data_IF_032097449147
#
_entry.id   IF_032097449147
#
_cell.length_a   1.000
_cell.length_b   1.000
_cell.length_c   1.000
_cell.angle_alpha   90.00
_cell.angle_beta   90.00
_cell.angle_gamma   90.00
#
_symmetry.space_group_name_H-M   'P 1'
#
loop_
_entity.id
_entity.type
_entity.pdbx_description
1 polymer ?
#
# COMPACT_ATOMS: atom_id res chain seq x y z
N UNK A 1 -7.47 22.08 5.94
CA UNK A 1 -8.40 21.30 4.95
C UNK A 1 -9.00 20.26 4.93
N UNK A 2 -10.33 20.49 5.52
CA UNK A 2 -11.36 18.98 5.88
C UNK A 2 -11.80 18.10 4.56
N UNK A 3 -10.64 17.21 4.79
CA UNK A 3 -11.42 16.01 3.45
C UNK A 3 -12.38 15.46 4.10
N UNK A 4 -13.72 15.52 3.81
CA UNK A 4 -14.79 15.27 3.53
C UNK A 4 -15.86 14.62 5.01
N UNK A 5 -17.39 15.30 4.24
CA UNK A 5 -18.34 14.82 5.13
C UNK A 5 -19.00 13.63 5.11
N UNK A 6 -18.14 12.45 4.84
CA UNK A 6 -18.10 11.25 4.41
C UNK A 6 -18.38 10.57 5.79
N UNK A 7 -19.42 9.76 6.14
CA UNK A 7 -18.95 8.88 7.45
C UNK A 7 -17.79 7.65 7.20
N UNK A 8 -17.48 7.01 8.44
CA UNK A 8 -16.20 6.54 8.16
C UNK A 8 -16.80 5.17 7.54
N UNK A 9 -18.63 4.74 7.74
CA UNK A 9 -19.08 3.73 6.69
C UNK A 9 -18.89 3.97 5.70
N UNK A 10 -19.65 4.98 5.40
CA UNK A 10 -19.46 5.30 3.58
C UNK A 10 -17.87 5.47 3.18
N UNK A 11 -16.77 5.77 3.98
CA UNK A 11 -15.38 5.73 3.42
C UNK A 11 -14.66 4.00 3.07
N UNK A 12 -15.32 3.26 4.30
CA UNK A 12 -15.31 1.83 4.36
C UNK A 12 -15.64 1.06 3.18
N UNK A 13 -17.15 1.84 2.95
CA UNK A 13 -17.33 0.63 1.95
C UNK A 13 -17.34 1.13 0.23
N UNK A 14 -16.49 2.58 0.27
CA UNK A 14 -16.09 3.22 -1.19
C UNK A 14 -14.94 2.42 -1.20
N UNK A 15 -13.44 2.05 -0.58
CA UNK A 15 -12.33 1.45 -0.72
C UNK A 15 -12.82 -0.10 -0.18
N UNK A 16 -13.98 -0.48 -0.02
CA UNK A 16 -14.20 -1.78 0.13
C UNK A 16 -14.43 -1.84 -1.84
N UNK A 17 -15.60 -1.40 -2.78
CA UNK A 17 -15.92 -1.52 -3.64
C UNK A 17 -14.73 -1.45 -4.42
N UNK A 18 -13.53 -0.32 -4.58
CA UNK A 18 -12.71 -0.11 -5.19
C UNK A 18 -11.89 -1.27 -5.29
N UNK A 19 -11.48 -2.13 -3.99
CA UNK A 19 -10.80 -2.92 -3.70
C UNK A 19 -11.46 -4.41 -4.50
N UNK A 20 -12.60 -4.48 -4.24
CA UNK A 20 -13.43 -6.12 -4.96
C UNK A 20 -13.33 -6.14 -6.52
N UNK A 21 -13.20 -4.80 -6.92
CA UNK A 21 -13.01 -4.76 -8.69
C UNK A 21 -11.56 -5.71 -8.71
N UNK A 22 -11.26 -6.14 -8.48
CA UNK A 22 -9.18 -6.65 -8.23
C UNK A 22 -9.74 -8.05 -8.21
N UNK A 23 -11.34 -8.42 -7.14
CA UNK A 23 -11.37 -10.05 -6.97
C UNK A 23 -11.07 -11.14 -8.28
N UNK A 24 -10.21 -11.94 -8.16
CA UNK A 24 -9.77 -13.16 -9.03
C UNK A 24 -8.40 -12.83 -10.06
N UNK A 25 -8.16 -11.72 -9.62
CA UNK A 25 -6.72 -10.65 -10.69
C UNK A 25 -5.68 -11.58 -9.99
N UNK A 26 -4.83 -11.79 -10.93
CA UNK A 26 -3.31 -12.59 -10.03
C UNK A 26 -2.50 -10.95 -9.88
N UNK A 27 -1.91 -11.44 -8.48
CA UNK A 27 -0.70 -10.36 -8.35
C UNK A 27 0.22 -11.14 -7.89
N UNK A 28 1.37 -10.77 -8.66
CA UNK A 28 2.20 -11.89 -8.81
C UNK A 28 2.12 -13.53 -9.08
N UNK A 29 2.38 -13.87 -8.11
CA UNK A 29 2.08 -15.05 -7.89
C UNK A 29 1.24 -15.64 -7.27
N UNK A 30 -0.04 -15.18 -6.63
CA UNK A 30 -1.11 -15.49 -5.39
C UNK A 30 -2.21 -14.71 -6.62
N UNK A 31 -3.24 -15.10 -6.38
CA UNK A 31 -4.55 -14.55 -6.88
C UNK A 31 -5.90 -13.84 -5.92
N UNK A 32 -5.97 -12.30 -5.76
CA UNK A 32 -6.47 -11.67 -4.91
C UNK A 32 -7.75 -12.47 -4.70
N UNK A 33 -8.00 -12.35 -3.56
CA UNK A 33 -9.54 -12.48 -2.87
C UNK A 33 -9.87 -11.64 -1.81
N UNK A 34 -11.48 -11.52 -1.77
CA UNK A 34 -11.56 -10.40 -0.41
C UNK A 34 -12.00 -11.33 0.62
N UNK A 35 -11.83 -12.99 0.34
CA UNK A 35 -11.91 -13.60 1.48
C UNK A 35 -10.97 -13.86 2.40
N UNK A 36 -9.71 -13.60 1.65
CA UNK A 36 -8.74 -13.45 2.74
C UNK A 36 -8.65 -12.21 4.04
N UNK A 37 -9.76 -11.04 3.92
CA UNK A 37 -9.75 -9.87 4.17
C UNK A 37 -10.82 -10.49 5.48
N UNK A 38 -10.65 -9.70 6.88
CA UNK A 38 -11.47 -9.81 8.07
C UNK A 38 -12.98 -9.34 7.91
N UNK A 39 -14.19 -10.30 7.01
CA UNK A 39 -15.27 -9.59 6.94
C UNK A 39 -15.74 -9.25 5.24
N UNK A 40 -14.22 -9.49 4.71
CA UNK A 40 -14.55 -9.44 3.24
C UNK A 40 -14.65 -8.01 3.17
N UNK A 41 -14.17 -6.99 3.47
CA UNK A 41 -14.26 -5.81 3.37
C UNK A 41 -13.00 -5.09 4.22
N UNK A 42 -12.72 -3.84 3.45
CA UNK A 42 -11.72 -3.01 4.20
C UNK A 42 -12.48 -2.23 5.48
N UNK A 43 -11.63 -1.48 6.48
CA UNK A 43 -12.11 -0.92 6.99
C UNK A 43 -11.94 0.42 7.79
N UNK A 44 -12.74 1.08 7.93
CA UNK A 44 -12.30 2.67 8.37
C UNK A 44 -11.75 2.53 10.00
N UNK A 45 -10.69 2.99 10.27
CA UNK A 45 -10.35 3.36 11.58
C UNK A 45 -9.56 4.83 11.78
N UNK A 46 -10.28 6.24 11.58
CA UNK A 46 -9.62 7.25 11.95
C UNK A 46 -8.69 7.64 13.01
N UNK A 47 -8.60 6.46 13.94
CA UNK A 47 -7.41 6.47 15.56
C UNK A 47 -6.24 6.48 14.65
N UNK A 48 -5.72 6.11 13.57
CA UNK A 48 -4.86 5.59 13.12
C UNK A 48 -4.02 6.79 12.12
N UNK A 49 -2.79 6.67 12.36
CA UNK A 49 -2.02 8.42 12.13
C UNK A 49 -1.00 7.60 10.91
N UNK A 50 -1.30 6.41 10.16
CA UNK A 50 -1.03 6.14 8.49
C UNK A 50 -1.98 5.88 7.76
N UNK A 51 -1.69 6.00 6.70
CA UNK A 51 -2.96 6.20 5.44
C UNK A 51 -3.90 4.56 5.56
N UNK A 52 -2.76 3.50 5.57
CA UNK A 52 -3.53 2.05 5.46
C UNK A 52 -2.79 1.42 6.45
N UNK A 53 -3.17 0.33 7.05
CA UNK A 53 -2.79 -0.65 7.73
C UNK A 53 -2.53 -1.92 7.99
N UNK A 54 -2.72 -2.80 8.11
CA UNK A 54 -3.12 -4.16 8.31
C UNK A 54 -2.88 -4.73 9.32
N UNK A 55 -3.17 -6.03 10.20
CA UNK A 55 -3.40 -6.43 11.55
C UNK A 55 -3.43 -7.69 10.27
N UNK A 56 -2.38 -9.15 10.83
CA UNK A 56 -2.60 -10.15 10.33
C UNK A 56 -1.87 -10.92 11.46
N UNK A 57 -2.44 -12.63 11.80
CA UNK A 57 -1.41 -13.57 12.35
C UNK A 57 -0.52 -13.96 10.88
N UNK A 58 0.71 -13.99 11.05
CA UNK A 58 1.88 -14.74 10.41
C UNK A 58 1.54 -15.88 9.87
N UNK A 59 1.41 -16.23 8.73
CA UNK A 59 1.34 -17.54 7.59
C UNK A 59 -0.20 -17.80 7.96
N UNK A 60 -1.24 -16.93 8.70
CA UNK A 60 -3.04 -17.79 8.54
C UNK A 60 -3.27 -17.09 6.90
N UNK A 61 -2.29 -15.93 5.99
CA UNK A 61 -2.82 -15.68 4.95
C UNK A 61 -4.07 -14.81 4.78
N UNK A 62 -4.79 -14.45 5.74
CA UNK A 62 -5.66 -13.71 5.94
C UNK A 62 -5.30 -12.38 7.19
N UNK A 63 -5.67 -11.63 6.95
CA UNK A 63 -5.99 -10.20 7.73
C UNK A 63 -7.28 -9.24 7.69
N UNK A 64 -6.86 -8.05 8.75
CA UNK A 64 -7.63 -7.05 8.58
C UNK A 64 -7.15 -5.78 7.54
N UNK A 65 -7.42 -5.36 6.74
CA UNK A 65 -6.88 -3.93 6.58
C UNK A 65 -7.48 -2.77 6.89
N UNK A 66 -7.24 -1.50 7.24
CA UNK A 66 -7.90 -0.60 7.50
C UNK A 66 -7.05 0.81 7.17
N UNK A 67 -7.95 1.89 6.58
CA UNK A 67 -7.74 3.30 6.03
C UNK A 67 -7.97 3.93 7.19
N UNK A 68 -7.58 5.30 7.28
CA UNK A 68 -7.60 6.41 8.60
C UNK A 68 -8.17 7.85 7.79
N UNK A 69 -8.07 7.81 6.72
CA UNK A 69 -8.21 8.95 5.92
C UNK A 69 -6.82 10.16 5.72
N UNK A 70 -6.08 10.15 6.66
CA UNK A 70 -5.13 10.35 6.65
C UNK A 70 -3.81 10.55 5.42
N UNK A 71 -4.54 10.76 4.37
CA UNK A 71 -3.64 10.34 3.16
C UNK A 71 -2.59 11.59 2.86
N UNK A 72 -1.05 11.17 2.90
CA UNK A 72 0.01 12.00 2.29
C UNK A 72 -0.01 11.82 1.00
N UNK A 73 -1.10 11.16 0.20
CA UNK A 73 -1.04 11.68 -0.97
C UNK A 73 -2.33 11.37 -1.51
N UNK A 74 -3.14 12.11 -3.12
CA UNK A 74 -4.10 11.71 -3.29
C UNK A 74 -4.87 10.56 -3.35
N UNK A 75 -6.45 10.05 -3.02
CA UNK A 75 -6.97 8.61 -3.04
C UNK A 75 -7.60 8.56 -4.24
N UNK A 76 -6.75 8.55 -5.46
CA UNK A 76 -7.59 8.13 -6.66
C UNK A 76 -7.59 6.01 -6.55
N UNK A 77 -8.73 5.69 -7.28
CA UNK A 77 -9.01 4.44 -7.70
C UNK A 77 -7.62 3.51 -7.62
N UNK A 78 -6.58 3.65 -8.60
CA UNK A 78 -5.41 2.87 -8.82
C UNK A 78 -4.45 3.36 -7.66
N UNK A 79 -4.58 4.27 -7.04
CA UNK A 79 -3.62 4.76 -5.65
C UNK A 79 -3.77 3.77 -4.23
N UNK A 80 -5.25 3.53 -4.48
CA UNK A 80 -6.05 2.78 -3.31
C UNK A 80 -5.40 1.38 -3.74
N UNK A 81 -6.18 1.14 -5.12
CA UNK A 81 -5.98 -0.69 -5.56
C UNK A 81 -4.55 -0.90 -5.13
N UNK A 82 -3.23 -0.29 -5.96
CA UNK A 82 -1.89 -0.23 -5.42
C UNK A 82 -1.36 -0.41 -4.13
N UNK A 83 -2.32 0.39 -3.24
CA UNK A 83 -1.78 0.43 -1.58
C UNK A 83 -2.39 -0.70 -0.88
N UNK A 84 -3.63 -0.69 -1.18
CA UNK A 84 -4.62 -2.07 -0.59
C UNK A 84 -4.00 -3.12 -0.57
N UNK A 85 -4.01 -3.49 -2.18
CA UNK A 85 -3.80 -4.86 -2.36
C UNK A 85 -1.98 -5.44 -2.40
N UNK A 86 -1.20 -4.28 -3.19
CA UNK A 86 0.36 -4.82 -3.17
C UNK A 86 1.01 -4.18 -2.20
N UNK A 87 0.42 -3.46 -1.36
CA UNK A 87 1.49 -3.21 0.14
C UNK A 87 0.99 -4.01 0.68
N UNK A 88 -0.50 -3.51 1.03
CA UNK A 88 -1.32 -4.28 2.85
C UNK A 88 -1.34 -6.09 2.17
N UNK A 89 -2.16 -6.40 1.51
CA UNK A 89 -2.53 -7.29 1.34
C UNK A 89 -1.37 -8.36 0.98
N UNK A 90 -0.58 -8.12 -0.35
CA UNK A 90 0.10 -9.19 -1.26
C UNK A 90 1.35 -8.89 -0.18
N UNK A 91 2.04 -7.79 0.33
CA UNK A 91 3.71 -7.64 0.82
C UNK A 91 3.04 -7.78 2.36
N UNK A 92 2.28 -7.39 3.17
CA UNK A 92 2.02 -7.33 4.32
C UNK A 92 1.22 -8.99 4.81
N UNK A 93 0.07 -9.16 4.22
CA UNK A 93 -0.79 -10.13 4.81
C UNK A 93 -0.06 -11.68 4.23
N UNK A 94 0.35 -11.48 2.95
CA UNK A 94 0.29 -12.95 2.08
C UNK A 94 1.68 -13.33 2.38
N UNK A 95 3.15 -12.06 2.27
CA UNK A 95 4.51 -12.52 2.28
C UNK A 95 4.95 -12.27 3.52
N UNK A 96 4.36 -11.46 4.62
CA UNK A 96 4.84 -11.35 6.03
C UNK A 96 5.67 -10.51 5.98
N UNK A 97 6.02 -9.41 4.89
CA UNK A 97 7.51 -8.40 5.07
C UNK A 97 6.56 -7.38 5.62
N UNK A 98 8.08 -7.44 7.09
CA UNK A 98 7.85 -6.20 8.12
C UNK A 98 8.72 -5.51 8.62
N UNK A 99 8.72 -4.71 9.44
CA UNK A 99 9.57 -3.46 10.28
C UNK A 99 10.45 -4.45 11.02
N UNK A 100 9.94 -4.89 12.04
CA UNK A 100 10.78 -6.10 12.79
C UNK A 100 11.48 -7.02 12.25
N UNK A 101 11.06 -7.24 11.25
CA UNK A 101 12.02 -8.37 10.71
C UNK A 101 12.94 -7.66 9.55
N UNK A 102 13.40 -6.31 9.18
CA UNK A 102 13.38 -5.75 8.32
C UNK A 102 13.69 -6.17 7.08
N UNK A 103 12.56 -6.19 6.46
CA UNK A 103 11.67 -6.70 5.57
C UNK A 103 10.74 -5.31 4.66
N UNK A 104 10.49 -4.26 5.57
CA UNK A 104 9.21 -3.59 5.20
C UNK A 104 9.15 -2.83 3.66
N UNK A 105 10.75 -2.61 3.41
CA UNK A 105 11.27 -2.38 2.14
C UNK A 105 10.43 -2.95 0.79
N UNK A 106 10.82 -4.29 0.83
CA UNK A 106 10.15 -5.08 0.19
C UNK A 106 9.11 -4.70 -0.54
N UNK A 107 7.82 -4.51 0.56
CA UNK A 107 6.60 -3.97 0.29
C UNK A 107 6.45 -2.80 -0.91
N UNK A 108 7.15 -1.58 -0.64
CA UNK A 108 7.96 -0.62 -1.16
C UNK A 108 7.76 -1.44 -3.00
N UNK A 109 9.03 -2.05 -2.47
CA UNK A 109 9.56 -2.70 -3.72
C UNK A 109 8.19 -3.47 -4.75
N UNK A 110 7.69 -4.30 -3.95
CA UNK A 110 6.09 -4.82 -4.19
C UNK A 110 5.48 -4.00 -5.33
N UNK A 111 5.05 -3.15 -4.73
CA UNK A 111 4.71 -1.66 -5.22
C UNK A 111 4.87 -1.15 -6.74
N UNK A 112 6.31 -1.08 -6.59
CA UNK A 112 6.72 0.00 -7.43
C UNK A 112 7.06 -1.17 -8.99
N UNK A 113 7.20 -2.30 -8.46
CA UNK A 113 7.59 -3.71 -9.52
C UNK A 113 6.14 -3.68 -10.25
N UNK A 114 5.06 -3.82 -9.39
CA UNK A 114 4.10 -4.01 -9.70
C UNK A 114 3.47 -3.64 -11.05
N UNK A 115 3.78 -3.44 -12.14
CA UNK A 115 3.44 -2.24 -13.33
C UNK A 115 2.20 -2.49 -13.87
N UNK A 116 1.47 -3.22 -13.66
CA UNK A 116 -0.43 -2.98 -13.70
C UNK A 116 -1.03 -2.02 -13.17
N UNK A 117 -0.69 -1.74 -12.20
CA UNK A 117 -1.25 -0.65 -11.20
C UNK A 117 -0.05 0.54 -11.00
N UNK A 118 1.09 0.12 -10.86
CA UNK A 118 2.11 1.07 -10.57
C UNK A 118 1.91 2.57 -11.82
N UNK A 119 1.70 1.50 -13.22
CA UNK A 119 2.19 2.94 -14.59
C UNK A 119 1.19 3.78 -14.39
N UNK A 120 -0.45 3.31 -13.73
CA UNK A 120 -1.73 3.77 -13.47
C UNK A 120 -1.72 4.78 -12.39
N UNK A 121 -0.60 4.71 -11.19
CA UNK A 121 -1.15 5.62 -10.16
C UNK A 121 -0.52 7.01 -10.38
N UNK A 122 -0.70 8.10 -9.55
CA UNK A 122 -0.40 9.49 -9.75
C UNK A 122 1.13 9.75 -9.68
N UNK A 123 1.90 10.65 -9.88
CA UNK A 123 3.37 11.31 -9.88
C UNK A 123 3.64 11.31 -8.15
N UNK A 124 2.64 12.24 -7.58
CA UNK A 124 2.80 12.04 -5.96
C UNK A 124 2.76 10.94 -5.46
N UNK A 125 1.88 10.15 -5.50
CA UNK A 125 1.90 8.35 -4.95
C UNK A 125 3.17 7.85 -5.50
N UNK A 126 3.95 7.93 -6.19
CA UNK A 126 5.23 7.42 -7.03
C UNK A 126 5.84 7.88 -6.23
N UNK A 127 6.49 9.37 -5.71
CA UNK A 127 6.77 10.03 -5.02
C UNK A 127 7.42 9.38 -3.76
N UNK A 128 5.97 9.30 -3.14
CA UNK A 128 5.61 8.91 -1.47
C UNK A 128 6.21 7.68 -1.47
N UNK A 129 6.02 6.61 -2.69
CA UNK A 129 6.81 5.19 -2.28
C UNK A 129 8.21 4.95 -2.38
N UNK A 130 8.54 5.89 -3.39
CA UNK A 130 10.51 6.08 -3.40
C UNK A 130 10.60 6.56 -2.50
N UNK A 131 10.42 7.89 -1.92
CA UNK A 131 11.04 8.30 -0.71
C UNK A 131 10.66 7.14 0.33
N UNK A 132 9.63 6.43 0.67
CA UNK A 132 9.28 5.37 1.81
C UNK A 132 10.29 4.65 1.37
N UNK A 133 10.80 4.04 0.12
CA UNK A 133 11.60 3.10 -0.23
C UNK A 133 13.01 3.11 0.10
N UNK A 134 13.39 4.49 -0.34
CA UNK A 134 14.77 5.00 0.67
C UNK A 134 15.09 5.00 1.84
N UNK A 135 13.74 5.50 2.52
CA UNK A 135 14.01 5.84 4.22
C UNK A 135 14.28 4.56 4.97
N UNK A 136 13.80 3.35 4.57
CA UNK A 136 13.89 1.96 4.62
C UNK A 136 14.73 1.18 4.59
N UNK A 137 15.47 1.30 3.08
CA UNK A 137 17.18 0.82 3.04
C UNK A 137 17.59 1.20 3.82
N UNK A 138 17.99 2.64 4.31
CA UNK A 138 18.82 2.69 4.76
C UNK A 138 18.41 2.18 6.56
N UNK A 139 16.94 2.81 6.91
CA UNK A 139 17.04 1.90 8.33
C UNK A 139 16.96 0.38 8.30
N UNK A 140 16.40 0.11 7.53
CA UNK A 140 16.56 -2.00 7.72
C UNK A 140 18.29 -2.49 7.03
N UNK A 141 18.95 -1.71 6.46
CA UNK A 141 20.49 -2.28 5.19
C UNK A 141 21.31 -1.83 5.85
N UNK A 142 21.20 -0.71 6.79
CA UNK A 142 22.26 0.38 6.90
C UNK A 142 22.44 1.34 5.13
N UNK A 143 22.43 0.89 4.03
CA UNK A 143 23.05 1.61 2.61
C UNK A 143 21.87 2.83 2.24
N UNK A 144 22.64 3.82 2.18
CA UNK A 144 22.78 5.36 1.91
C UNK A 144 22.03 5.60 0.46
N UNK A 145 21.49 4.49 -0.12
CA UNK A 145 21.26 4.46 -1.82
C UNK A 145 20.02 3.47 -1.56
N UNK A 146 18.96 3.58 -2.60
CA UNK A 146 18.29 2.05 -3.32
C UNK A 146 18.96 1.64 -4.39
N UNK A 147 18.71 0.46 -4.61
CA UNK A 147 19.29 -0.18 -5.87
C UNK A 147 19.26 0.44 -7.17
N UNK A 148 19.91 0.29 -8.16
CA UNK A 148 20.12 0.92 -9.05
C UNK A 148 18.81 1.44 -10.03
N UNK A 149 18.10 0.32 -10.07
CA UNK A 149 16.95 0.67 -10.78
C UNK A 149 15.83 1.29 -10.52
N UNK A 150 15.84 1.47 -9.01
CA UNK A 150 15.04 2.50 -8.63
C UNK A 150 15.68 4.22 -8.76
N UNK A 151 16.46 4.29 -8.55
CA UNK A 151 17.66 5.82 -8.30
C UNK A 151 17.02 5.95 -9.60
N UNK A 152 16.53 5.52 -10.89
CA UNK A 152 16.27 6.85 -12.17
C UNK A 152 14.67 7.28 -11.55
N UNK A 153 14.17 6.43 -11.13
CA UNK A 153 12.47 6.45 -10.87
C UNK A 153 12.48 7.32 -9.75
N UNK A 154 13.63 7.30 -8.40
CA UNK A 154 13.51 8.35 -7.74
C UNK A 154 13.61 9.97 -7.74
N UNK A 155 14.80 10.23 -9.02
CA UNK A 155 15.07 11.16 -9.72
C UNK A 155 14.12 12.38 -9.99
N UNK A 156 13.17 10.97 -11.07
CA UNK A 156 12.01 11.76 -11.43
C UNK A 156 10.77 11.90 -10.69
N UNK A 157 10.88 11.42 -9.68
CA UNK A 157 9.58 11.33 -8.76
C UNK A 157 9.82 12.00 -7.45
N UNK A 158 10.83 12.22 -7.14
CA UNK A 158 10.98 12.63 -5.75
C UNK A 158 10.50 14.07 -5.36
N UNK A 159 10.27 14.92 -6.43
CA UNK A 159 9.88 16.26 -6.92
C UNK A 159 8.97 16.75 -6.15
N UNK A 160 7.91 15.42 -6.36
CA UNK A 160 6.11 15.27 -6.33
C UNK A 160 5.55 14.52 -4.93
N UNK A 161 6.77 14.59 -4.28
CA UNK A 161 6.47 14.06 -2.75
C UNK A 161 5.25 15.21 -1.96
N UNK A 162 4.82 14.66 -1.07
CA UNK A 162 3.37 15.57 -0.84
C UNK A 162 4.08 16.16 0.68
#
# INVERSE_FOLDING_TARGET
KVRSSLTGGAKSDIWTHIVSQLEGQPIYDLTFTMSDLQGGKIHFDGSHTANWISDWIPGSGKGKISGSDEHKYETTVENIQSSVIVHEWYSHIKKDNRTDMKSHRLAYKNVINYKALWDKTTDAYKGFNLEKLAELTKKETGRTQVDPLYRNLFNKYHKYRP
#
